data_IF_583249304682
#
_entry.id   IF_583249304682
#
_cell.length_a   1.000
_cell.length_b   1.000
_cell.length_c   1.000
_cell.angle_alpha   90.00
_cell.angle_beta   90.00
_cell.angle_gamma   90.00
#
_symmetry.space_group_name_H-M   'P 1'
#
loop_
_entity.id
_entity.type
_entity.pdbx_description
1 polymer ?
#
# COMPACT_ATOMS: atom_id res chain seq x y z
N UNK A 1 33.34 24.06 12.02
CA UNK A 1 32.37 23.51 12.28
C UNK A 1 31.13 23.23 11.13
N UNK A 2 31.17 22.15 10.64
CA UNK A 2 30.00 22.31 9.57
C UNK A 2 28.64 21.51 10.37
N UNK A 3 27.51 22.43 10.23
CA UNK A 3 26.21 22.12 10.62
C UNK A 3 25.90 20.70 9.78
N UNK A 4 25.73 19.18 11.15
CA UNK A 4 25.28 18.12 10.77
C UNK A 4 23.78 18.93 9.84
N UNK A 5 23.68 19.21 9.10
CA UNK A 5 21.82 18.76 8.26
C UNK A 5 21.57 17.42 9.26
N UNK A 6 20.22 17.52 9.44
CA UNK A 6 19.15 16.20 9.98
C UNK A 6 19.07 15.87 9.04
N UNK A 7 19.62 14.88 8.53
CA UNK A 7 18.89 14.30 7.59
C UNK A 7 17.38 13.51 7.70
N UNK A 8 16.56 13.72 8.25
CA UNK A 8 15.55 13.26 8.55
C UNK A 8 14.81 13.32 7.31
N UNK A 9 13.97 12.54 6.70
CA UNK A 9 13.27 12.32 6.07
C UNK A 9 11.52 12.15 6.53
N UNK A 10 10.44 12.79 6.09
CA UNK A 10 9.37 12.76 6.70
C UNK A 10 8.90 11.57 5.95
N UNK A 11 9.14 11.28 4.84
CA UNK A 11 8.70 9.65 4.48
C UNK A 11 9.61 8.90 4.24
N UNK A 12 8.79 6.99 4.14
CA UNK A 12 10.13 6.22 4.50
C UNK A 12 9.12 5.11 2.84
N UNK A 13 9.65 3.89 2.30
CA UNK A 13 9.09 3.45 1.54
C UNK A 13 8.66 2.20 2.69
N UNK A 14 7.35 1.59 2.64
CA UNK A 14 6.32 0.62 3.66
C UNK A 14 6.29 -0.63 2.53
N UNK A 15 6.48 -0.61 1.53
CA UNK A 15 6.47 -1.86 0.69
C UNK A 15 5.20 -2.07 -0.10
N UNK A 16 4.95 -3.44 -0.20
CA UNK A 16 3.84 -4.22 -0.63
C UNK A 16 3.75 -3.74 -2.28
N UNK A 17 2.50 -4.82 -2.95
CA UNK A 17 2.18 -4.77 -4.33
C UNK A 17 0.33 -4.67 -4.41
N UNK A 18 0.74 -3.84 -5.65
CA UNK A 18 -1.20 -4.26 -5.67
C UNK A 18 -1.34 -4.93 -7.03
N UNK A 19 -1.86 -5.71 -7.83
CA UNK A 19 -2.58 -5.84 -9.42
C UNK A 19 -3.77 -6.15 -9.89
N UNK A 20 -4.19 -5.33 -10.72
CA UNK A 20 -5.43 -5.40 -11.57
C UNK A 20 -5.05 -6.29 -12.38
N UNK A 21 -6.28 -6.71 -12.74
CA UNK A 21 -6.71 -7.21 -13.96
C UNK A 21 -8.17 -7.05 -14.68
N UNK A 22 -8.27 -6.60 -15.94
CA UNK A 22 -9.71 -6.00 -16.53
C UNK A 22 -10.13 -7.48 -17.04
N UNK A 23 -11.37 -7.63 -16.87
CA UNK A 23 -12.16 -9.03 -17.90
C UNK A 23 -12.88 -7.85 -18.92
N UNK A 24 -13.51 -8.85 -19.38
CA UNK A 24 -14.59 -8.00 -20.52
C UNK A 24 -15.97 -7.31 -19.88
N UNK A 25 -16.33 -7.54 -18.45
CA UNK A 25 -17.83 -6.97 -17.47
C UNK A 25 -17.25 -7.21 -15.82
N UNK A 26 -15.82 -7.18 -15.83
CA UNK A 26 -15.61 -7.29 -14.46
C UNK A 26 -13.94 -6.47 -14.40
N UNK A 27 -13.81 -6.57 -13.45
CA UNK A 27 -12.02 -6.18 -13.08
C UNK A 27 -11.46 -6.54 -11.71
N UNK A 28 -10.80 -7.15 -11.64
CA UNK A 28 -10.25 -7.92 -10.09
C UNK A 28 -9.60 -7.25 -10.03
N UNK A 29 -9.22 -6.50 -8.35
CA UNK A 29 -8.08 -5.85 -8.35
C UNK A 29 -7.85 -6.01 -6.44
N UNK A 30 -6.01 -6.41 -6.22
CA UNK A 30 -5.85 -7.41 -5.08
C UNK A 30 -4.49 -6.89 -5.65
N UNK A 31 -4.27 -6.74 -3.45
CA UNK A 31 -3.20 -6.38 -3.18
C UNK A 31 -2.78 -7.25 -1.72
N UNK A 32 -1.84 -7.16 -1.38
CA UNK A 32 -1.01 -8.02 -0.17
C UNK A 32 -1.62 -7.03 1.60
N UNK A 33 -1.48 -7.44 2.26
CA UNK A 33 -1.55 -7.03 3.63
C UNK A 33 -0.52 -6.52 4.54
N UNK A 34 0.63 -6.79 4.40
CA UNK A 34 1.73 -6.48 5.10
C UNK A 34 2.24 -4.83 5.41
N UNK A 35 1.50 -4.36 5.98
CA UNK A 35 2.27 -2.94 6.33
C UNK A 35 4.07 -2.87 6.95
N UNK A 36 5.08 -2.82 6.15
CA UNK A 36 6.04 -2.82 6.49
C UNK A 36 6.59 -1.06 7.24
N UNK A 37 7.13 -1.03 8.62
CA UNK A 37 7.91 0.46 8.72
C UNK A 37 9.42 -0.35 9.23
N UNK A 38 10.41 0.59 9.33
CA UNK A 38 11.95 0.29 9.24
C UNK A 38 12.21 -0.98 10.06
N UNK A 39 11.38 -1.49 11.61
CA UNK A 39 11.86 -2.08 11.64
C UNK A 39 10.67 -2.48 12.36
N UNK A 40 9.65 -2.96 12.02
CA UNK A 40 8.62 -3.89 11.87
C UNK A 40 7.56 -4.15 11.24
N UNK A 41 6.49 -5.59 11.35
CA UNK A 41 5.87 -5.69 10.18
C UNK A 41 4.12 -6.20 10.72
N UNK A 42 3.38 -5.31 10.33
CA UNK A 42 1.84 -5.03 10.82
C UNK A 42 1.19 -5.97 9.67
N UNK A 43 0.13 -6.44 10.53
CA UNK A 43 -0.86 -7.05 9.42
C UNK A 43 -2.05 -6.81 9.93
N UNK A 44 -3.57 -6.75 9.78
CA UNK A 44 -3.50 -6.66 8.79
C UNK A 44 -3.57 -5.28 7.96
N UNK A 45 -3.34 -5.14 6.86
CA UNK A 45 -3.39 -3.48 6.65
C UNK A 45 -3.87 -3.92 5.53
N UNK A 46 -5.09 -3.14 4.66
CA UNK A 46 -5.86 -3.34 3.23
C UNK A 46 -5.02 -1.76 3.06
N UNK A 47 -4.69 -1.86 1.43
CA UNK A 47 -4.23 -0.88 0.49
C UNK A 47 -5.44 -0.22 -0.31
N UNK A 48 -6.60 -1.15 -0.66
CA UNK A 48 -7.59 -0.59 -1.45
C UNK A 48 -8.67 -0.12 -0.44
N UNK A 49 -9.29 0.68 -1.09
CA UNK A 49 -10.48 1.26 -0.68
C UNK A 49 -11.09 1.71 -1.77
N UNK A 50 -12.24 1.59 -1.20
CA UNK A 50 -13.89 1.55 -2.30
C UNK A 50 -14.25 2.62 -2.51
N UNK A 51 -13.80 3.48 -3.37
CA UNK A 51 -14.61 4.88 -3.66
C UNK A 51 -16.06 4.92 -4.12
N UNK A 52 -16.26 3.95 -5.19
CA UNK A 52 -17.76 3.56 -5.88
C UNK A 52 -18.23 2.63 -5.50
N UNK A 53 -19.58 2.31 -5.67
CA UNK A 53 -19.97 0.89 -5.70
C UNK A 53 -19.77 -0.35 -6.13
N UNK A 54 -18.65 0.04 -7.82
CA UNK A 54 -18.93 -0.70 -8.81
C UNK A 54 -17.12 -1.60 -8.42
N UNK A 55 -16.55 -1.55 -7.15
CA UNK A 55 -15.32 -2.71 -7.22
C UNK A 55 -15.61 -3.36 -5.75
N UNK A 56 -15.29 -4.75 -6.00
CA UNK A 56 -16.23 -5.57 -4.86
C UNK A 56 -14.70 -6.36 -4.63
N UNK A 57 -14.08 -6.09 -3.38
CA UNK A 57 -13.11 -6.77 -2.67
C UNK A 57 -13.68 -8.01 -2.57
N UNK A 58 -13.27 -9.36 -2.98
CA UNK A 58 -12.79 -10.49 -2.24
C UNK A 58 -11.52 -10.27 -0.94
N UNK A 59 -12.59 -10.97 0.19
CA UNK A 59 -11.38 -10.69 1.23
C UNK A 59 -10.22 -12.25 1.20
#
# INVERSE_FOLDING_TARGET
MTKQEANWSPYDNNGGSCVAIAGADYCVITADTRYEDVHRLQYPHSRLLQNLPIVCFFP
#
